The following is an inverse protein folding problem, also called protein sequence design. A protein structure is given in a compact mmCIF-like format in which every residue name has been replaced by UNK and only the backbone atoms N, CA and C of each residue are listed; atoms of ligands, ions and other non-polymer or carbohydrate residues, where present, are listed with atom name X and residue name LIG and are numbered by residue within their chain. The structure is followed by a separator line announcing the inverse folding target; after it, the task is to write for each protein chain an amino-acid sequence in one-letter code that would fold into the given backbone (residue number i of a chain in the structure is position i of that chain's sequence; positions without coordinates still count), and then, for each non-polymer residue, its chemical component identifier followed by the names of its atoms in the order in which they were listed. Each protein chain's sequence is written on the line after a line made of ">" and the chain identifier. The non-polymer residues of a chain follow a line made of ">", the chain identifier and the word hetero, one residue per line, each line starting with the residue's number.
data_IF_502462810665
#
_entry.id   IF_502462810665
#
_cell.length_a   1.000
_cell.length_b   1.000
_cell.length_c   1.000
_cell.angle_alpha   90.00
_cell.angle_beta   90.00
_cell.angle_gamma   90.00
#
_symmetry.space_group_name_H-M   'P 1'
#
loop_
_entity.id
_entity.type
_entity.pdbx_description
1 polymer ?
#
# COMPACT_ATOMS: atom_id res chain seq x y z
N UNK A 1 14.25 8.35 -16.82
CA UNK A 1 12.99 8.38 -16.61
C UNK A 1 12.61 9.04 -14.65
N UNK A 2 12.05 10.35 -14.91
CA UNK A 2 11.88 11.22 -13.42
C UNK A 2 11.25 10.34 -12.20
N UNK A 3 11.93 9.51 -11.71
CA UNK A 3 11.20 8.82 -10.43
C UNK A 3 10.77 10.09 -9.49
N UNK A 4 9.51 10.31 -9.09
CA UNK A 4 9.45 11.30 -8.29
C UNK A 4 9.02 10.59 -7.34
N UNK A 5 10.63 10.69 -5.96
CA UNK A 5 10.62 10.08 -5.12
C UNK A 5 9.65 10.88 -4.34
N UNK A 6 8.85 10.75 -3.39
CA UNK A 6 8.18 11.05 -2.58
C UNK A 6 9.08 11.35 -1.74
N UNK A 7 9.02 12.64 -1.45
CA UNK A 7 10.50 13.32 -0.15
C UNK A 7 9.14 13.09 0.97
N UNK A 8 9.13 12.22 1.72
CA UNK A 8 7.91 12.19 2.67
C UNK A 8 9.31 12.78 3.93
N UNK A 9 8.40 13.69 4.53
CA UNK A 9 8.96 14.94 5.95
C UNK A 9 9.36 14.00 6.66
N UNK A 10 10.60 14.63 6.51
CA UNK A 10 11.96 13.88 7.42
C UNK A 10 11.42 13.06 8.49
N UNK A 11 10.92 13.40 9.46
CA UNK A 11 9.97 12.63 10.84
C UNK A 11 9.17 11.54 10.73
N UNK A 12 8.64 11.56 9.60
CA UNK A 12 7.54 10.46 9.10
C UNK A 12 8.66 9.63 7.86
N UNK A 13 9.38 9.36 7.27
CA UNK A 13 10.10 8.83 6.34
C UNK A 13 10.14 7.01 6.70
N UNK A 14 10.05 6.80 8.11
CA UNK A 14 10.30 5.43 7.90
C UNK A 14 8.69 4.75 7.83
N UNK A 15 7.41 5.53 7.86
CA UNK A 15 5.84 5.44 8.00
C UNK A 15 6.13 5.01 6.28
N UNK A 16 6.44 5.97 4.99
CA UNK A 16 6.44 5.39 4.03
C UNK A 16 6.91 4.23 3.89
N UNK A 17 7.86 3.91 4.59
CA UNK A 17 8.39 2.45 3.76
C UNK A 17 8.04 1.77 4.86
N UNK A 18 6.91 1.80 5.87
CA UNK A 18 6.64 0.91 6.52
C UNK A 18 5.11 0.56 5.24
N UNK A 19 4.68 1.72 4.89
CA UNK A 19 3.33 1.74 4.18
C UNK A 19 3.64 1.11 2.81
N UNK A 20 4.70 1.22 2.03
CA UNK A 20 5.07 -0.22 0.87
C UNK A 20 5.78 -1.26 1.14
N UNK A 21 6.05 -1.36 2.10
CA UNK A 21 6.29 -2.81 3.06
C UNK A 21 4.60 -3.49 3.04
N UNK A 22 3.99 -3.11 3.79
CA UNK A 22 2.45 -3.46 3.79
C UNK A 22 1.64 -3.68 2.60
N UNK A 23 2.16 -2.77 1.87
CA UNK A 23 1.59 -2.95 -0.12
C UNK A 23 2.06 -4.25 -0.25
N UNK A 24 3.62 -4.04 -0.24
CA UNK A 24 3.84 -5.38 -1.00
C UNK A 24 3.60 -6.85 -0.82
N UNK A 25 3.36 -6.61 0.94
CA UNK A 25 3.13 -8.04 1.72
C UNK A 25 1.69 -8.23 1.16
N UNK A 26 0.44 -7.35 1.11
CA UNK A 26 -0.61 -7.66 0.68
C UNK A 26 -1.11 -8.24 -0.90
N UNK A 27 -0.12 -7.92 -1.79
CA UNK A 27 0.37 -8.57 -3.00
C UNK A 27 0.40 -9.83 -2.79
N UNK A 28 1.63 -9.86 -2.23
CA UNK A 28 2.23 -11.52 -2.07
C UNK A 28 1.10 -12.47 -1.25
N UNK A 29 0.39 -12.07 -0.30
CA UNK A 29 -0.52 -12.77 0.00
C UNK A 29 -1.74 -13.06 -0.54
N UNK A 30 -2.07 -12.31 -1.74
CA UNK A 30 -3.55 -12.36 -2.72
C UNK A 30 -2.52 -13.42 -4.05
N UNK A 31 -1.19 -13.33 -4.16
CA UNK A 31 -0.42 -14.39 -5.27
C UNK A 31 -0.24 -15.95 -4.80
N UNK A 32 0.04 -16.15 -3.49
CA UNK A 32 -0.07 -16.94 -2.33
C UNK A 32 -1.39 -17.61 -2.33
N UNK A 33 -2.35 -17.00 -1.72
CA UNK A 33 -3.64 -18.02 -1.74
C UNK A 33 -4.30 -17.97 -3.19
N UNK A 34 -3.66 -17.12 -4.46
CA UNK A 34 -4.61 -17.34 -5.68
C UNK A 34 -3.59 -18.82 -6.56
N UNK A 35 -2.46 -19.02 -5.81
CA UNK A 35 -1.84 -20.32 -6.32
C UNK A 35 -2.25 -21.45 -5.34
N UNK A 36 -2.91 -21.12 -4.23
CA UNK A 36 -3.43 -22.29 -3.59
C UNK A 36 -4.41 -22.74 -3.54
N UNK A 37 -5.53 -21.35 -4.10
CA UNK A 37 -6.65 -22.01 -4.39
C UNK A 37 -7.07 -22.48 -6.01
N UNK A 38 -5.81 -22.34 -7.32
CA UNK A 38 -5.94 -22.96 -8.30
C UNK A 38 -5.44 -24.30 -8.29
N UNK A 39 -4.85 -24.30 -7.12
CA UNK A 39 -4.50 -26.14 -6.53
C UNK A 39 -5.00 -26.93 -6.11
N UNK A 40 -6.51 -26.45 -5.06
CA UNK A 40 -7.29 -26.74 -4.46
C UNK A 40 -8.34 -27.95 -5.62
N UNK A 41 -8.79 -28.62 -4.68
CA UNK A 41 -10.45 -29.08 -5.76
C UNK A 41 -10.98 -29.47 -4.99
N UNK A 42 -11.48 -29.13 -3.70
CA UNK A 42 -12.78 -28.61 -2.34
C UNK A 42 -12.63 -27.10 -2.73
N UNK A 43 -14.08 -27.10 -3.60
CA UNK A 43 -15.33 -25.51 -3.53
C UNK A 43 -15.09 -25.14 -2.75
N UNK A 44 -15.45 -25.12 -1.30
CA UNK A 44 -15.85 -24.42 -0.23
C UNK A 44 -14.61 -24.11 0.14
N UNK A 45 -13.18 -24.49 0.19
CA UNK A 45 -11.74 -23.90 0.61
C UNK A 45 -11.45 -23.07 -0.81
N UNK A 46 -11.85 -23.25 -1.73
CA UNK A 46 -11.77 -22.59 -3.17
C UNK A 46 -12.33 -21.18 -2.55
N UNK A 47 -13.48 -21.27 -2.48
CA UNK A 47 -14.62 -20.01 -1.97
C UNK A 47 -13.84 -18.88 -0.69
N UNK A 48 -13.53 -19.77 0.26
CA UNK A 48 -12.88 -19.38 1.15
C UNK A 48 -11.68 -18.60 0.83
N UNK A 49 -10.47 -19.66 0.24
CA UNK A 49 -9.49 -18.56 -0.60
C UNK A 49 -9.80 -17.04 -1.45
N UNK A 50 -10.75 -17.13 -2.25
CA UNK A 50 -11.01 -15.69 -2.80
C UNK A 50 -11.91 -14.73 -1.93
N UNK A 51 -12.67 -15.23 -0.68
CA UNK A 51 -12.93 -14.01 0.35
C UNK A 51 -11.65 -13.12 0.88
N UNK A 52 -10.66 -14.71 1.18
CA UNK A 52 -9.43 -14.19 1.59
C UNK A 52 -8.51 -13.07 0.69
N UNK A 53 -8.23 -13.82 -0.72
CA UNK A 53 -8.54 -12.46 -1.94
C UNK A 53 -8.74 -11.47 -2.28
N UNK A 54 -10.56 -11.19 -1.89
CA UNK A 54 -11.09 -9.96 -2.13
C UNK A 54 -10.29 -8.92 -0.65
N UNK A 55 -10.70 -9.10 0.40
CA UNK A 55 -10.47 -8.56 1.47
C UNK A 55 -8.74 -7.83 1.32
N UNK A 56 -7.79 -8.95 0.87
CA UNK A 56 -6.93 -7.91 0.85
C UNK A 56 -6.38 -7.21 -0.33
N UNK A 57 -7.55 -7.37 -1.69
CA UNK A 57 -7.32 -6.41 -2.51
C UNK A 57 -8.09 -5.01 -1.87
N UNK A 58 -9.26 -4.73 -0.77
CA UNK A 58 -9.70 -4.27 -0.07
C UNK A 58 -8.81 -3.26 0.74
N UNK A 59 -7.86 -3.96 1.31
CA UNK A 59 -7.10 -3.93 2.25
C UNK A 59 -5.81 -2.95 1.22
N UNK A 60 -5.33 -3.34 -0.25
CA UNK A 60 -4.45 -2.89 -0.43
C UNK A 60 -4.72 -1.11 -1.07
N UNK A 61 -6.18 -1.37 -1.80
CA UNK A 61 -7.56 0.00 -2.02
C UNK A 61 -6.54 0.80 -0.75
N UNK A 62 -7.03 0.37 0.27
CA UNK A 62 -6.77 1.12 1.23
C UNK A 62 -5.50 1.87 2.02
N UNK A 63 -4.44 0.85 1.69
CA UNK A 63 -3.28 1.39 1.51
C UNK A 63 -2.61 2.49 0.67
N UNK A 64 -3.45 2.50 -0.86
CA UNK A 64 -3.00 3.24 -1.72
C UNK A 64 -3.65 4.37 -1.69
N UNK A 65 -4.87 4.57 -1.18
CA UNK A 65 -5.23 5.99 -0.53
C UNK A 65 -4.97 6.46 0.69
N UNK A 66 -3.95 5.85 1.30
CA UNK A 66 -3.51 6.46 2.70
C UNK A 66 -2.18 6.97 2.03
N UNK A 67 -1.20 6.41 1.45
CA UNK A 67 -0.16 6.91 0.98
C UNK A 67 -0.54 8.13 0.16
N UNK A 68 -1.64 8.21 -1.21
CA UNK A 68 -1.34 9.34 -1.52
C UNK A 68 -2.27 10.42 -0.66
N UNK A 69 -2.95 10.22 0.16
CA UNK A 69 -2.98 11.04 1.32
C UNK A 69 -2.03 11.58 1.68
N UNK A 70 -1.32 10.70 2.50
CA UNK A 70 0.27 10.94 3.23
C UNK A 70 0.78 12.01 2.00
N UNK A 71 0.68 11.36 0.43
CA UNK A 71 2.07 12.49 0.19
C UNK A 71 1.19 13.71 -0.20
N UNK A 72 0.25 13.92 -0.40
CA UNK A 72 -0.71 15.00 -0.93
C UNK A 72 -0.29 16.22 0.84
N UNK A 73 -0.65 15.91 2.06
CA UNK A 73 -0.45 16.18 3.44
C UNK A 73 1.56 16.71 3.39
N UNK A 74 2.43 15.91 3.32
CA UNK A 74 3.62 16.11 3.20
C UNK A 74 4.04 17.68 1.70
N UNK A 75 3.27 16.98 0.34
CA UNK A 75 3.71 18.13 -0.19
C UNK A 75 3.47 19.56 0.24
N UNK A 76 2.39 19.83 1.31
CA UNK A 76 1.53 20.68 1.14
C UNK A 76 2.47 21.38 2.48
N UNK A 77 2.73 20.57 3.46
CA UNK A 77 4.17 20.57 4.29
C UNK A 77 5.29 21.58 4.34
N UNK A 78 5.94 20.96 3.21
CA UNK A 78 7.02 21.28 2.37
C UNK A 78 7.09 22.35 1.61
N UNK A 79 6.02 22.74 0.82
CA UNK A 79 5.59 23.99 0.79
C UNK A 79 5.40 25.28 1.26
N UNK A 80 4.92 24.91 2.60
CA UNK A 80 5.15 26.21 3.83
C UNK A 80 5.90 26.14 4.54
N UNK A 81 6.74 25.59 4.82
CA UNK A 81 8.20 25.50 4.80
C UNK A 81 8.96 26.22 4.25
N UNK A 82 9.31 26.32 2.51
CA UNK A 82 9.75 27.11 2.08
C UNK A 82 9.36 28.73 1.81
N UNK A 83 8.34 28.32 2.49
CA UNK A 83 7.02 30.18 2.71
C UNK A 83 7.50 30.53 3.40
N UNK A 84 8.24 30.08 4.65
CA UNK A 84 8.88 31.01 5.61
C UNK A 84 10.30 31.04 5.84
N UNK A 85 11.12 30.10 5.10
CA UNK A 85 12.56 30.63 4.56
C UNK A 85 12.77 31.98 3.76
N UNK A 86 11.67 32.57 3.22
CA UNK A 86 11.97 33.75 2.70
C UNK A 86 11.49 35.09 4.03
#
# INVERSE_FOLDING_TARGET
>A
MNQTEIRCAQSCKELCSAIEIALEHEKQAILRYGMFRDQCTYPEVKTMLNELIIRKQKEIQLIEQTKSLLKTKFEVLDQIREGFEM
#
